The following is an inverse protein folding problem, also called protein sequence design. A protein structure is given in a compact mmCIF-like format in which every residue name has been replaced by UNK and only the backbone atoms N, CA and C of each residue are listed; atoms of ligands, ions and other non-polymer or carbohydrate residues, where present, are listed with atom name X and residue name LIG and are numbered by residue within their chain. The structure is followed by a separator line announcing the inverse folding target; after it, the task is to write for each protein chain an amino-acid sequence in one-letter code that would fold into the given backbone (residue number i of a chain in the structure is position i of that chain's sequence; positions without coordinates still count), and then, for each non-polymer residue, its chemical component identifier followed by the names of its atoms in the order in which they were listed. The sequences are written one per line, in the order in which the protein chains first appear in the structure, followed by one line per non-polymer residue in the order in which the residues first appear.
data_IF_189656998979
#
_entry.id   IF_189656998979
#
_cell.length_a   1.000
_cell.length_b   1.000
_cell.length_c   1.000
_cell.angle_alpha   90.00
_cell.angle_beta   90.00
_cell.angle_gamma   90.00
#
_symmetry.space_group_name_H-M   'P 1'
#
loop_
_entity.id
_entity.type
_entity.pdbx_description
1 polymer ?
#
# COMPACT_ATOMS: atom_id res chain seq x y z
N UNK A 1 5.07 -11.59 7.61
CA UNK A 1 6.54 -10.50 7.57
C UNK A 1 6.01 -9.34 7.60
N UNK A 2 6.92 -8.37 8.41
CA UNK A 2 6.19 -6.94 8.64
C UNK A 2 7.77 -6.23 8.70
N UNK A 3 7.78 -5.26 8.47
CA UNK A 3 9.06 -4.06 8.36
C UNK A 3 9.10 -4.01 9.78
N UNK A 4 10.50 -3.85 10.82
CA UNK A 4 10.33 -3.34 12.35
C UNK A 4 9.90 -2.00 12.62
N UNK A 5 10.27 -1.08 11.37
CA UNK A 5 9.65 -0.26 11.44
C UNK A 5 7.96 0.63 10.98
N UNK A 6 7.41 1.31 11.89
CA UNK A 6 6.33 2.09 11.09
C UNK A 6 6.38 2.72 9.45
N UNK A 7 7.11 3.61 9.99
CA UNK A 7 7.55 4.07 8.87
C UNK A 7 8.22 3.54 7.64
N UNK A 8 8.84 2.43 7.58
CA UNK A 8 9.32 1.83 6.33
C UNK A 8 8.31 0.84 5.90
N UNK A 9 7.37 0.24 6.76
CA UNK A 9 6.00 -0.16 6.26
C UNK A 9 5.14 0.75 5.50
N UNK A 10 5.35 2.11 5.57
CA UNK A 10 4.51 2.97 4.98
C UNK A 10 4.97 3.27 3.84
N UNK A 11 6.36 3.48 3.83
CA UNK A 11 7.89 3.79 2.38
C UNK A 11 7.25 2.77 1.76
N UNK A 12 7.45 1.31 2.18
CA UNK A 12 7.04 -0.08 1.14
C UNK A 12 5.89 0.16 0.55
N UNK A 13 4.67 0.85 1.49
CA UNK A 13 3.67 0.63 1.02
C UNK A 13 3.00 1.70 -0.57
N UNK A 14 3.64 2.83 -0.03
CA UNK A 14 4.12 4.30 -1.06
C UNK A 14 4.57 3.74 -2.23
N UNK A 15 5.65 2.83 -2.42
CA UNK A 15 6.74 2.29 -3.43
C UNK A 15 5.87 1.63 -4.32
N UNK A 16 5.14 0.72 -3.34
CA UNK A 16 4.28 -0.16 -4.38
C UNK A 16 3.23 -0.15 -5.20
N UNK A 17 2.31 1.09 -3.95
CA UNK A 17 1.22 2.20 -5.36
C UNK A 17 2.12 2.86 -6.46
N UNK A 18 3.45 3.37 -6.78
CA UNK A 18 4.20 3.76 -7.31
C UNK A 18 4.71 2.97 -8.23
N UNK A 19 4.91 1.52 -8.08
CA UNK A 19 4.94 0.64 -9.32
C UNK A 19 3.98 -0.29 -9.40
N UNK A 20 2.29 -0.25 -8.92
CA UNK A 20 1.31 -0.54 -9.61
C UNK A 20 0.70 0.13 -10.38
N UNK A 21 1.17 1.77 -11.00
CA UNK A 21 1.11 2.85 -11.61
C UNK A 21 1.70 2.54 -12.38
N UNK A 22 3.09 2.64 -12.79
CA UNK A 22 3.89 1.73 -13.63
C UNK A 22 4.06 1.37 -14.50
N UNK A 23 3.31 -0.57 -13.72
CA UNK A 23 3.01 -1.45 -14.53
C UNK A 23 1.54 -1.29 -14.92
N UNK A 24 0.95 0.00 -15.12
CA UNK A 24 -0.34 0.15 -16.21
C UNK A 24 -1.65 -0.33 -15.08
N UNK A 25 -1.61 0.38 -13.81
CA UNK A 25 -2.98 0.07 -13.39
C UNK A 25 -3.97 1.22 -14.07
N UNK A 26 -3.75 2.32 -14.26
CA UNK A 26 -4.57 3.18 -15.03
C UNK A 26 -5.20 2.44 -16.68
N UNK A 27 -4.75 2.07 -17.26
CA UNK A 27 -4.58 1.51 -18.46
C UNK A 27 -5.11 0.50 -18.59
N UNK A 28 -5.11 -0.35 -17.23
CA UNK A 28 -5.77 -1.94 -16.86
C UNK A 28 -7.27 -1.28 -16.27
N UNK A 29 -7.43 -0.43 -15.48
CA UNK A 29 -8.62 -0.11 -14.98
C UNK A 29 -9.55 0.43 -16.50
N UNK A 30 -9.25 1.55 -16.90
CA UNK A 30 -10.03 1.82 -18.30
C UNK A 30 -10.20 0.58 -19.23
N UNK A 31 -9.27 -0.37 -19.81
CA UNK A 31 -9.50 -1.35 -20.34
C UNK A 31 -10.92 -2.28 -19.93
N UNK A 32 -10.47 -2.60 -18.18
CA UNK A 32 -11.76 -3.53 -17.53
C UNK A 32 -13.19 -2.20 -17.85
N UNK A 33 -13.26 -1.22 -17.36
CA UNK A 33 -13.99 -0.63 -17.45
C UNK A 33 -14.78 -0.68 -18.92
N UNK A 34 -14.22 0.09 -19.78
CA UNK A 34 -15.05 -0.17 -20.88
C UNK A 34 -15.51 -1.33 -21.63
N UNK A 35 -14.67 -2.74 -21.17
CA UNK A 35 -15.24 -4.08 -21.20
C UNK A 35 -16.98 -4.22 -20.60
N UNK A 36 -16.72 -3.16 -19.41
CA UNK A 36 -18.35 -3.58 -18.42
C UNK A 36 -17.82 -4.86 -18.04
N UNK A 37 -16.42 -4.72 -16.81
CA UNK A 37 -16.07 -5.75 -16.49
C UNK A 37 -15.83 -5.10 -14.96
N UNK A 38 -16.00 -3.81 -14.81
CA UNK A 38 -16.29 -2.99 -13.35
C UNK A 38 -17.56 -2.16 -13.43
N UNK A 39 -18.34 -3.27 -12.79
CA UNK A 39 -20.01 -2.52 -12.76
C UNK A 39 -19.87 -1.61 -11.50
N UNK A 40 -20.40 -0.47 -11.32
CA UNK A 40 -20.51 0.46 -10.46
C UNK A 40 -20.38 -0.07 -8.95
N UNK A 41 -21.05 -0.87 -8.80
CA UNK A 41 -21.34 -1.62 -7.07
C UNK A 41 -20.71 -3.12 -6.83
N UNK A 42 -19.86 -3.29 -7.99
CA UNK A 42 -19.16 -4.78 -7.45
C UNK A 42 -18.01 -4.86 -6.30
N UNK A 43 -17.48 -6.07 -5.46
CA UNK A 43 -16.55 -5.66 -4.35
C UNK A 43 -15.33 -5.26 -5.51
N UNK A 44 -15.24 -5.96 -6.85
CA UNK A 44 -13.93 -5.65 -7.53
C UNK A 44 -13.46 -3.83 -7.77
N UNK A 45 -14.63 -3.21 -8.44
CA UNK A 45 -14.70 -2.34 -8.39
C UNK A 45 -14.55 -1.31 -7.10
N UNK A 46 -14.62 -1.71 -5.85
CA UNK A 46 -14.62 -1.15 -4.51
C UNK A 46 -13.12 -1.55 -4.10
N UNK A 47 -12.24 -2.29 -4.61
CA UNK A 47 -11.28 -2.61 -4.48
C UNK A 47 -10.65 -1.24 -4.45
N UNK A 48 -9.37 -1.17 -3.21
CA UNK A 48 -8.52 -0.35 -3.68
C UNK A 48 -7.63 -0.28 -4.60
N UNK A 49 -7.13 0.63 -5.66
CA UNK A 49 -6.34 1.05 -6.74
C UNK A 49 -7.89 1.17 -7.92
N UNK A 50 -8.08 -0.14 -8.06
CA UNK A 50 -9.65 0.16 -9.45
C UNK A 50 -10.50 1.73 -8.82
N UNK A 51 -10.87 1.64 -7.96
CA UNK A 51 -11.76 2.29 -7.03
C UNK A 51 -11.30 3.72 -7.42
N UNK A 52 -10.15 3.94 -6.46
CA UNK A 52 -9.42 5.36 -7.01
C UNK A 52 -9.06 5.96 -8.50
N UNK A 53 -8.58 4.97 -9.60
CA UNK A 53 -8.00 4.86 -10.97
C UNK A 53 -9.23 5.19 -11.22
N UNK A 54 -10.61 4.73 -11.40
CA UNK A 54 -11.89 4.78 -11.87
C UNK A 54 -12.68 6.37 -11.42
N UNK A 55 -12.47 6.45 -10.28
CA UNK A 55 -13.10 8.47 -9.51
C UNK A 55 -12.00 8.78 -10.28
N UNK A 56 -10.94 8.79 -10.89
CA UNK A 56 -9.58 9.57 -11.25
C UNK A 56 -9.95 10.01 -12.65
N UNK A 57 -9.99 8.48 -13.39
CA UNK A 57 -10.85 8.72 -14.85
C UNK A 57 -11.95 9.15 -15.47
N UNK A 58 -12.88 8.72 -14.53
CA UNK A 58 -14.16 9.59 -14.81
C UNK A 58 -14.64 11.15 -14.47
N UNK A 59 -13.47 11.29 -13.63
CA UNK A 59 -13.65 12.94 -13.49
C UNK A 59 -14.41 13.95 -14.89
N UNK A 60 -14.93 14.92 -14.64
CA UNK A 60 -15.73 15.29 -15.78
C UNK A 60 -14.87 16.69 -16.14
N UNK A 61 -14.17 17.43 -15.56
CA UNK A 61 -13.58 18.08 -15.91
C UNK A 61 -12.25 17.86 -16.12
N UNK A 62 -11.36 17.62 -17.30
CA UNK A 62 -10.07 18.33 -17.31
C UNK A 62 -10.05 19.68 -17.14
N UNK A 63 -9.58 20.00 -15.87
CA UNK A 63 -9.42 21.31 -14.89
C UNK A 63 -8.39 21.05 -15.83
N UNK A 64 -8.16 22.78 -16.07
CA UNK A 64 -6.42 22.97 -16.57
C UNK A 64 -5.16 22.54 -15.91
N UNK A 65 -5.41 22.24 -14.75
CA UNK A 65 -4.53 21.31 -14.30
C UNK A 65 -4.32 19.97 -13.78
N UNK A 66 -4.28 19.20 -15.32
CA UNK A 66 -3.84 17.74 -15.07
C UNK A 66 -2.88 17.24 -14.00
N UNK A 67 -2.44 17.81 -14.17
CA UNK A 67 -0.97 17.63 -13.04
C UNK A 67 -1.53 17.35 -11.55
N UNK A 68 -2.15 18.50 -10.95
CA UNK A 68 -2.77 18.40 -9.53
C UNK A 68 -3.65 17.21 -9.53
N UNK A 69 -4.20 17.04 -10.18
CA UNK A 69 -4.80 16.28 -10.44
C UNK A 69 -4.27 14.59 -10.00
N UNK A 70 -3.42 14.50 -10.96
CA UNK A 70 -2.74 13.11 -11.16
C UNK A 70 -2.33 12.69 -9.84
N UNK A 71 -1.87 14.34 -9.20
CA UNK A 71 -0.72 13.61 -7.86
C UNK A 71 -1.58 14.19 -6.80
N UNK A 72 -3.01 13.99 -6.64
CA UNK A 72 -3.64 14.49 -5.67
C UNK A 72 -4.78 12.63 -5.81
N UNK A 73 -4.46 12.09 -6.67
CA UNK A 73 -5.35 10.48 -7.14
C UNK A 73 -3.75 9.81 -6.43
N UNK A 74 -2.37 10.30 -6.67
CA UNK A 74 -1.66 9.31 -6.35
C UNK A 74 -1.51 9.26 -4.63
N UNK A 75 -1.47 10.40 -4.14
CA UNK A 75 -1.92 10.87 -2.40
C UNK A 75 -2.98 9.74 -1.97
N UNK A 76 -4.23 9.83 -2.47
CA UNK A 76 -5.32 9.22 -2.00
C UNK A 76 -5.53 7.93 -2.34
N UNK A 77 -4.43 7.35 -3.56
CA UNK A 77 -4.40 6.08 -3.33
C UNK A 77 -3.47 5.57 -2.50
N UNK A 78 -2.11 6.27 -2.58
CA UNK A 78 -1.31 5.80 -1.04
C UNK A 78 -2.05 6.13 -0.08
N UNK A 79 -2.68 7.13 0.61
CA UNK A 79 -2.91 7.39 1.58
C UNK A 79 -4.29 5.74 1.71
N UNK A 80 -4.96 5.83 0.85
CA UNK A 80 -6.24 4.44 0.99
C UNK A 80 -5.06 3.14 0.90
N UNK A 81 -4.27 3.02 0.94
CA UNK A 81 -3.56 1.51 0.93
C UNK A 81 -3.24 1.57 2.20
N UNK A 82 -2.14 2.64 2.84
CA UNK A 82 -1.73 2.74 3.80
C UNK A 82 -3.04 2.79 5.24
N UNK A 83 -4.04 3.11 5.08
CA UNK A 83 -5.05 2.80 5.81
C UNK A 83 -5.38 1.50 5.83
N UNK A 84 -5.67 0.89 4.77
CA UNK A 84 -5.83 -0.44 4.69
C UNK A 84 -4.99 -1.54 4.98
N UNK A 85 -3.31 -0.98 4.99
CA UNK A 85 -2.62 -2.23 5.83
C UNK A 85 -2.17 -1.85 6.79
N UNK A 86 -2.97 -0.31 7.91
CA UNK A 86 -3.24 -1.06 9.14
C UNK A 86 -4.22 -1.31 9.55
N UNK A 87 -5.08 -1.74 9.06
CA UNK A 87 -6.20 -2.24 9.35
C UNK A 87 -6.15 -4.02 9.02
N UNK A 88 -5.28 -4.23 8.55
CA UNK A 88 -4.50 -5.59 8.14
C UNK A 88 -3.89 -5.71 9.44
N UNK A 89 -2.71 -5.33 9.84
CA UNK A 89 -1.70 -4.79 10.67
C UNK A 89 -2.65 -5.55 12.33
N UNK A 90 -4.21 -4.58 12.26
CA UNK A 90 -4.61 -4.92 13.33
C UNK A 90 -5.51 -5.72 13.50
N UNK A 91 -5.81 -6.36 12.06
CA UNK A 91 -6.33 -7.96 12.43
C UNK A 91 -5.22 -8.51 12.81
N UNK A 92 -4.37 -9.21 11.76
CA UNK A 92 -3.42 -9.88 12.43
C UNK A 92 -3.13 -10.05 14.00
N UNK A 93 -2.93 -9.23 14.63
CA UNK A 93 -2.52 -9.16 15.96
C UNK A 93 -3.25 -9.49 16.71
N UNK A 94 -4.67 -9.65 16.68
CA UNK A 94 -6.23 -9.95 16.97
C UNK A 94 -5.91 -11.31 17.22
N UNK A 95 -5.38 -12.08 16.20
CA UNK A 95 -5.51 -13.78 15.59
C UNK A 95 -4.09 -14.06 15.89
N UNK A 96 -4.36 -15.12 17.46
CA UNK A 96 -2.84 -16.00 17.79
C UNK A 96 -2.35 -17.28 16.82
N UNK A 97 -3.00 -16.95 15.69
CA UNK A 97 -2.19 -17.83 14.78
C UNK A 97 -1.20 -17.13 13.83
N UNK A 98 -1.13 -16.24 13.54
CA UNK A 98 -0.43 -15.27 13.23
C UNK A 98 0.68 -14.99 13.63
N UNK A 99 2.33 -15.16 13.58
CA UNK A 99 3.52 -14.87 14.32
C UNK A 99 4.18 -13.66 13.03
N UNK A 100 4.49 -12.65 13.79
CA UNK A 100 4.96 -11.77 13.15
C UNK A 100 6.51 -11.79 12.93
N UNK A 101 7.30 -11.70 12.19
CA UNK A 101 8.81 -12.00 11.70
C UNK A 101 8.74 -10.79 11.32
N UNK A 102 9.87 -9.87 12.04
CA UNK A 102 10.22 -8.41 11.69
C UNK A 102 11.31 -8.74 10.72
N UNK A 103 11.62 -7.47 9.80
CA UNK A 103 12.52 -7.78 8.37
C UNK A 103 13.01 -6.51 9.06
N UNK A 104 14.54 -6.65 8.59
CA UNK A 104 15.40 -5.43 9.05
C UNK A 104 15.49 -4.65 7.53
N UNK A 105 14.65 -3.36 7.66
CA UNK A 105 15.15 -2.75 6.45
C UNK A 105 16.14 -1.89 5.96
N UNK A 106 17.45 -1.69 6.68
CA UNK A 106 18.65 -1.54 6.75
C UNK A 106 19.33 -2.37 5.88
N UNK A 107 19.23 -3.33 5.63
CA UNK A 107 19.52 -4.63 4.86
C UNK A 107 19.74 -4.33 3.74
N UNK A 108 20.68 -4.64 1.93
CA UNK A 108 19.91 -4.70 1.31
C UNK A 108 19.07 -5.79 0.68
N UNK A 109 17.74 -6.33 -0.58
CA UNK A 109 17.33 -6.88 -0.59
C UNK A 109 17.76 -8.73 -0.50
N UNK A 110 18.52 -8.56 -1.02
CA UNK A 110 19.39 -10.17 -0.61
C UNK A 110 19.59 -10.64 0.71
N UNK A 111 20.42 -9.65 0.97
CA UNK A 111 20.48 -9.84 2.79
C UNK A 111 19.33 -10.07 3.35
N UNK A 112 18.20 -9.41 3.20
CA UNK A 112 16.68 -9.15 4.01
C UNK A 112 16.65 -10.52 3.75
N UNK A 113 16.58 -11.52 2.57
CA UNK A 113 15.84 -12.31 2.22
C UNK A 113 16.14 -13.40 2.79
N UNK A 114 18.05 -13.40 2.84
CA UNK A 114 18.49 -14.74 3.45
C UNK A 114 18.60 -14.66 4.92
N UNK A 115 18.43 -13.76 5.67
CA UNK A 115 18.36 -13.68 7.21
C UNK A 115 17.18 -13.62 7.24
N UNK A 116 15.75 -13.27 6.96
CA UNK A 116 13.98 -13.58 7.06
C UNK A 116 14.34 -15.34 6.52
N UNK A 117 14.39 -15.60 5.74
CA UNK A 117 14.74 -17.55 5.85
C UNK A 117 15.06 -17.67 6.44
N UNK A 118 15.95 -17.31 6.99
CA UNK A 118 17.05 -17.72 8.28
C UNK A 118 15.84 -18.22 9.43
N UNK A 119 15.26 -17.06 10.01
CA UNK A 119 14.33 -17.14 10.97
C UNK A 119 13.37 -18.18 10.93
N UNK A 120 12.57 -17.76 9.57
CA UNK A 120 11.43 -18.70 9.36
C UNK A 120 12.05 -20.29 9.56
N UNK A 121 12.98 -20.65 8.95
CA UNK A 121 13.43 -22.05 8.80
C UNK A 121 13.95 -22.22 10.80
N UNK A 122 14.47 -21.53 11.33
CA UNK A 122 14.63 -21.77 12.74
C UNK A 122 13.83 -21.94 13.44
N UNK A 123 12.67 -21.52 13.06
CA UNK A 123 11.44 -21.31 14.32
C UNK A 123 10.77 -22.85 13.35
N UNK A 124 10.69 -22.69 12.09
CA UNK A 124 10.41 -24.22 12.09
C UNK A 124 10.60 -25.45 12.45
N UNK A 125 12.18 -25.51 13.38
CA UNK A 125 12.55 -26.45 13.92
C UNK A 125 12.82 -26.65 15.16
N UNK A 126 11.82 -25.56 15.93
CA UNK A 126 11.12 -25.38 17.13
C UNK A 126 10.13 -26.48 17.62
N UNK A 127 10.28 -27.40 18.36
CA UNK A 127 9.37 -28.35 19.19
C UNK A 127 7.93 -27.09 19.72
N UNK A 128 6.72 -27.58 19.65
CA UNK A 128 5.82 -27.12 19.97
C UNK A 128 5.83 -26.05 21.50
N UNK A 129 6.37 -26.95 22.36
CA UNK A 129 6.81 -26.38 23.60
C UNK A 129 7.74 -25.34 23.78
N UNK A 130 8.34 -25.15 22.63
CA UNK A 130 9.65 -24.02 22.67
C UNK A 130 9.34 -23.33 21.49
N UNK A 131 8.99 -22.87 20.93
CA UNK A 131 7.87 -22.57 19.89
C UNK A 131 6.82 -21.67 21.14
N UNK A 132 6.02 -22.25 21.52
CA UNK A 132 5.47 -21.86 22.67
C UNK A 132 5.99 -20.62 23.90
N UNK A 133 7.16 -21.29 23.88
CA UNK A 133 7.96 -20.48 25.01
C UNK A 133 8.13 -19.24 24.28
N UNK A 134 8.76 -19.68 23.07
CA UNK A 134 9.65 -18.60 22.35
C UNK A 134 8.71 -16.87 21.89
N UNK A 135 7.57 -17.52 21.82
CA UNK A 135 6.22 -16.02 21.43
C UNK A 135 5.84 -15.97 22.77
N UNK A 136 6.42 -16.26 24.25
CA UNK A 136 5.97 -15.89 25.13
C UNK A 136 7.14 -14.62 25.56
N UNK A 137 8.33 -15.12 25.52
CA UNK A 137 9.84 -14.17 25.45
C UNK A 137 9.18 -13.25 24.68
N UNK A 138 8.77 -12.79 23.13
CA UNK A 138 8.80 -12.16 22.18
C UNK A 138 7.65 -10.82 22.61
N UNK A 139 8.30 -9.88 23.92
CA UNK A 139 7.55 -9.34 24.15
C UNK A 139 7.27 -7.88 23.22
N UNK A 140 7.97 -7.70 22.07
CA UNK A 140 7.72 -6.91 21.21
C UNK A 140 6.32 -6.88 20.23
N UNK A 141 5.59 -8.36 20.38
CA UNK A 141 4.37 -8.38 19.55
C UNK A 141 2.60 -8.72 20.29
N UNK A 142 3.20 -8.98 21.25
CA UNK A 142 1.98 -10.41 21.76
C UNK A 142 1.40 -9.24 22.82
N UNK A 143 0.14 -9.74 23.32
CA UNK A 143 -1.05 -8.72 24.27
C UNK A 143 -0.14 -8.83 25.57
N UNK A 144 0.85 -8.81 25.64
CA UNK A 144 1.61 -8.03 27.26
C UNK A 144 1.80 -6.95 27.35
N UNK A 145 1.25 -6.42 28.68
CA UNK A 145 1.01 -4.99 28.80
C UNK A 145 2.04 -3.86 28.32
N UNK A 146 2.39 -3.16 27.63
CA UNK A 146 3.25 -2.54 26.96
C UNK A 146 4.02 -1.99 28.65
N UNK A 147 5.29 -1.82 28.91
CA UNK A 147 5.90 -1.31 29.39
C UNK A 147 5.59 0.35 29.15
N UNK A 148 5.82 1.16 30.25
CA UNK A 148 6.24 2.25 30.41
C UNK A 148 6.52 2.95 29.51
N UNK A 149 8.09 2.84 28.85
CA UNK A 149 8.95 2.91 28.14
C UNK A 149 8.71 2.29 26.44
N UNK A 150 7.90 1.27 26.61
CA UNK A 150 7.47 1.12 25.06
C UNK A 150 6.32 1.82 24.97
N UNK A 151 5.67 2.61 25.66
CA UNK A 151 3.87 3.00 25.29
C UNK A 151 4.86 4.27 24.82
N UNK A 152 5.28 5.23 26.11
CA UNK A 152 6.46 6.44 25.53
C UNK A 152 6.90 5.98 24.00
N UNK A 153 7.33 5.24 23.56
CA UNK A 153 8.13 5.03 22.12
C UNK A 153 6.87 4.87 20.99
N UNK A 154 5.67 4.00 21.31
CA UNK A 154 4.71 4.18 20.58
C UNK A 154 3.75 4.89 19.94
N UNK A 155 3.66 6.18 21.67
CA UNK A 155 3.41 7.38 21.53
C UNK A 155 3.65 8.57 20.78
N UNK A 156 5.56 8.68 20.75
CA UNK A 156 6.01 9.22 19.84
C UNK A 156 6.55 8.86 18.48
N UNK A 157 6.35 7.16 18.14
CA UNK A 157 6.11 6.98 16.91
C UNK A 157 4.87 7.69 16.23
N UNK A 158 3.75 7.44 16.57
CA UNK A 158 2.26 7.80 16.74
C UNK A 158 2.39 9.45 16.57
N UNK A 159 2.61 10.23 17.04
CA UNK A 159 3.21 11.42 16.90
C UNK A 159 3.93 11.68 15.25
N UNK A 160 5.02 11.15 15.41
CA UNK A 160 5.62 11.39 14.34
C UNK A 160 5.24 11.17 12.97
N UNK A 161 3.91 9.60 13.15
CA UNK A 161 2.95 9.58 12.34
C UNK A 161 2.18 10.38 11.58
N UNK A 162 1.62 11.53 12.35
CA UNK A 162 0.80 12.35 11.92
C UNK A 162 1.34 13.23 11.52
N UNK A 163 2.67 13.67 11.15
CA UNK A 163 3.50 14.50 10.10
C UNK A 163 4.18 13.74 9.33
N UNK A 164 3.58 12.14 8.70
CA UNK A 164 4.29 11.75 7.65
C UNK A 164 3.52 11.97 6.75
N UNK A 165 4.87 12.37 5.73
CA UNK A 165 4.56 13.08 4.10
C UNK A 165 4.90 12.08 3.61
N UNK A 166 4.13 11.51 2.44
CA UNK A 166 4.29 10.64 1.45
C UNK A 166 5.86 11.17 0.34
N UNK A 167 6.55 10.36 0.45
CA UNK A 167 7.63 10.69 -0.77
C UNK A 167 7.58 9.86 -1.87
N UNK A 168 7.46 10.46 -2.73
CA UNK A 168 7.60 9.83 -4.17
C UNK A 168 8.76 9.60 -4.31
N UNK A 169 9.67 8.53 -4.62
CA UNK A 169 10.66 7.57 -4.98
C UNK A 169 10.75 7.23 -6.51
N UNK A 170 9.11 6.97 -7.05
CA UNK A 170 9.66 7.03 -8.58
C UNK A 170 8.59 8.03 -9.54
N UNK A 171 7.79 8.12 -8.85
CA UNK A 171 6.64 9.12 -9.89
C UNK A 171 7.03 10.58 -9.16
N UNK A 172 8.37 10.87 -9.05
CA UNK A 172 8.60 12.07 -8.28
C UNK A 172 8.17 13.33 -10.05
N UNK A 173 7.73 14.51 -9.36
CA UNK A 173 6.78 15.47 -9.97
C UNK A 173 8.36 16.29 -10.99
N UNK A 174 7.97 16.08 -12.16
CA UNK A 174 9.09 16.49 -13.33
C UNK A 174 10.29 15.42 -13.90
N UNK A 175 9.86 14.08 -12.98
CA UNK A 175 10.59 13.22 -13.78
C UNK A 175 9.75 12.17 -15.37
N UNK A 176 10.69 11.58 -15.93
CA UNK A 176 10.29 11.06 -17.30
C UNK A 176 9.28 9.66 -17.09
N UNK A 177 9.17 9.15 -15.77
CA UNK A 177 8.55 8.24 -15.50
C UNK A 177 7.07 8.87 -14.82
N UNK A 178 7.42 10.13 -14.31
CA UNK A 178 5.77 11.19 -13.64
C UNK A 178 5.04 11.60 -14.95
N UNK A 179 6.20 12.04 -16.44
CA UNK A 179 5.31 12.58 -17.76
C UNK A 179 4.98 11.61 -18.58
N UNK A 180 5.44 10.08 -18.41
CA UNK A 180 4.84 9.20 -18.88
C UNK A 180 3.53 8.64 -18.37
N UNK A 181 3.17 8.51 -16.96
CA UNK A 181 2.30 8.00 -16.39
C UNK A 181 0.89 9.33 -16.60
N UNK A 182 1.57 10.93 -16.82
CA UNK A 182 0.73 11.64 -17.25
C UNK A 182 -0.44 11.71 -18.40
N UNK A 183 0.47 11.08 -19.53
CA UNK A 183 0.28 10.96 -20.77
C UNK A 183 -0.57 9.84 -21.01
N UNK A 184 -0.34 8.10 -20.21
CA UNK A 184 -1.28 7.64 -20.30
C UNK A 184 -2.39 7.73 -19.57
N UNK A 185 -2.31 8.43 -18.51
CA UNK A 185 -3.61 9.27 -17.58
C UNK A 185 -4.67 9.41 -18.61
N UNK A 186 -3.84 10.30 -19.26
CA UNK A 186 -4.97 11.50 -20.67
C UNK A 186 -6.05 10.50 -21.24
N UNK A 187 -4.66 9.22 -21.58
CA UNK A 187 -5.24 8.52 -23.17
C UNK A 187 -6.67 7.45 -22.22
N UNK A 188 -6.05 7.19 -21.24
CA UNK A 188 -6.83 6.15 -20.51
C UNK A 188 -8.69 6.93 -19.99
N UNK A 189 -8.18 8.51 -19.70
CA UNK A 189 -9.63 9.20 -19.57
C UNK A 189 -10.19 9.55 -20.53
N UNK A 190 -9.61 9.67 -21.80
CA UNK A 190 -10.52 10.03 -23.13
C UNK A 190 -10.95 8.78 -23.34
N UNK A 191 -10.28 7.61 -23.09
CA UNK A 191 -10.75 6.17 -23.11
C UNK A 191 -12.37 5.89 -22.59
N UNK A 192 -12.25 6.48 -21.43
CA UNK A 192 -12.95 6.10 -20.17
C UNK A 192 -14.38 7.01 -20.78
N UNK A 193 -14.53 8.19 -20.91
CA UNK A 193 -15.28 9.27 -21.50
C UNK A 193 -16.16 8.98 -22.43
N UNK A 194 -15.31 8.32 -23.66
CA UNK A 194 -15.80 8.19 -25.25
C UNK A 194 -17.13 7.07 -24.71
N UNK A 195 -16.38 5.86 -23.97
CA UNK A 195 -17.97 4.84 -23.79
C UNK A 195 -18.79 5.29 -22.88
N UNK A 196 -18.61 6.52 -21.83
CA UNK A 196 -19.86 7.34 -21.29
C UNK A 196 -20.93 7.98 -22.00
N UNK A 197 -20.37 8.38 -23.45
CA UNK A 197 -20.55 9.06 -24.55
C UNK A 197 -21.56 8.59 -25.31
N UNK A 198 -21.57 7.42 -25.36
CA UNK A 198 -21.82 6.31 -26.77
C UNK A 198 -22.89 5.01 -25.41
N UNK A 199 -22.73 5.29 -24.01
CA UNK A 199 -24.03 4.68 -23.56
C UNK A 199 -25.00 5.43 -23.23
N UNK A 200 -25.20 7.19 -23.36
CA UNK A 200 -25.96 7.86 -23.46
C UNK A 200 -27.02 8.82 -24.59
N UNK A 201 -26.62 8.06 -25.60
CA UNK A 201 -27.19 8.21 -26.93
C UNK A 201 -27.43 6.96 -27.36
#
# INVERSE_FOLDING_TARGET
LCPSERMDHFKTVDQRCEQMLQRGLLKETASLYVKGLLPDDSQVTRAIGYRQALEYLQRKEATNDDHDSLVNFIDNFATATRQYAKKQMQWFRRDDDFVFVAVNMDLNKEERTIETARIITDMCKLSAAEFEAELKSCDEYGNVPLSAKMKTENEQQGKKMKFFMSKRHILSEGSDEFLSLLKEADDCTKLVQSKEFNVKN
#
